data_IF_716790506569
#
_entry.id   IF_716790506569
#
_cell.length_a   1.000
_cell.length_b   1.000
_cell.length_c   1.000
_cell.angle_alpha   90.00
_cell.angle_beta   90.00
_cell.angle_gamma   90.00
#
_symmetry.space_group_name_H-M   'P 1'
#
loop_
_entity.id
_entity.type
_entity.pdbx_description
1 polymer ?
#
# COMPACT_ATOMS: atom_id res chain seq x y z
N UNK A 1 -12.19 0.42 -15.49
CA UNK A 1 -12.04 1.25 -14.73
C UNK A 1 -10.44 1.75 -14.53
N UNK A 2 -10.29 3.26 -15.05
CA UNK A 2 -8.98 3.88 -14.92
C UNK A 2 -8.68 4.10 -13.58
N UNK A 3 -7.56 3.23 -12.56
CA UNK A 3 -7.33 3.23 -11.62
C UNK A 3 -6.98 4.61 -11.45
N UNK A 4 -7.27 5.30 -10.38
CA UNK A 4 -6.62 6.71 -10.34
C UNK A 4 -5.61 6.95 -9.87
N UNK A 5 -4.53 8.05 -10.16
CA UNK A 5 -3.39 8.60 -9.37
C UNK A 5 -3.25 8.38 -8.09
N UNK A 6 -4.67 8.61 -7.28
CA UNK A 6 -4.28 8.47 -6.06
C UNK A 6 -4.14 6.84 -5.54
N UNK A 7 -4.95 6.10 -6.21
CA UNK A 7 -5.37 4.64 -5.58
C UNK A 7 -4.30 4.01 -6.05
N UNK A 8 -2.85 4.74 -7.54
CA UNK A 8 -2.05 3.66 -7.50
C UNK A 8 -1.04 4.11 -6.26
N UNK A 9 -0.63 5.25 -6.04
CA UNK A 9 -0.07 5.85 -5.10
C UNK A 9 -0.62 4.74 -3.57
N UNK A 10 -1.77 5.14 -3.28
CA UNK A 10 -2.13 4.09 -1.76
C UNK A 10 -1.49 2.73 -2.22
N UNK A 11 -1.74 2.03 -3.21
CA UNK A 11 -1.17 1.08 -3.17
C UNK A 11 0.25 0.44 -3.08
N UNK A 12 1.02 1.35 -3.69
CA UNK A 12 2.39 1.01 -3.15
C UNK A 12 2.57 1.88 -2.28
N UNK A 13 2.13 2.41 -1.35
CA UNK A 13 2.50 2.82 0.51
C UNK A 13 1.60 1.91 1.56
N UNK A 14 0.37 1.12 0.63
CA UNK A 14 -0.07 -0.06 1.08
C UNK A 14 1.34 -1.17 1.08
N UNK A 15 1.61 -1.13 0.27
CA UNK A 15 2.39 -2.42 -0.40
C UNK A 15 3.79 -1.91 0.78
N UNK A 16 4.03 -1.46 0.57
CA UNK A 16 5.98 -1.04 0.85
C UNK A 16 5.28 -0.88 2.91
N UNK A 17 4.48 -0.18 3.36
CA UNK A 17 3.59 -0.48 5.01
C UNK A 17 4.04 -2.26 5.12
N UNK A 18 2.97 -2.96 4.60
CA UNK A 18 2.57 -4.23 5.03
C UNK A 18 4.26 -4.81 5.23
N UNK A 19 5.37 -4.58 4.07
CA UNK A 19 6.10 -4.90 3.84
C UNK A 19 6.97 -4.37 5.92
N UNK A 20 6.75 -3.59 5.86
CA UNK A 20 7.21 -2.92 7.20
C UNK A 20 6.99 -3.52 8.46
N UNK A 21 5.49 -4.07 8.51
CA UNK A 21 4.57 -4.42 9.34
C UNK A 21 5.04 -6.01 9.20
N UNK A 22 5.26 -6.57 8.16
CA UNK A 22 5.81 -7.83 8.38
C UNK A 22 7.10 -8.55 8.23
N UNK A 23 8.04 -7.56 7.83
CA UNK A 23 9.18 -7.84 8.45
C UNK A 23 9.85 -7.52 10.00
N UNK A 24 8.93 -6.19 10.61
CA UNK A 24 9.24 -6.39 11.61
C UNK A 24 8.54 -7.31 12.52
N UNK A 25 7.27 -7.86 12.29
CA UNK A 25 6.63 -9.03 12.72
C UNK A 25 7.69 -10.35 12.72
N UNK A 26 8.17 -10.56 11.94
CA UNK A 26 9.04 -11.87 11.59
C UNK A 26 10.40 -11.23 12.53
N UNK A 27 10.93 -10.65 12.37
CA UNK A 27 12.00 -9.96 13.36
C UNK A 27 11.49 -10.20 14.83
N UNK A 28 10.32 -10.53 15.35
CA UNK A 28 9.79 -10.33 16.75
C UNK A 28 9.39 -11.96 17.05
N UNK A 29 9.24 -12.68 15.74
CA UNK A 29 9.20 -13.84 15.83
C UNK A 29 10.00 -14.83 16.05
N UNK A 30 11.11 -14.69 15.63
CA UNK A 30 12.49 -15.15 15.86
C UNK A 30 13.10 -14.91 16.89
N UNK A 31 12.58 -13.40 17.81
CA UNK A 31 13.47 -13.04 18.67
C UNK A 31 12.58 -13.53 19.97
N UNK A 32 11.38 -14.47 19.84
CA UNK A 32 10.55 -14.84 20.85
C UNK A 32 9.74 -13.96 21.93
N UNK A 33 9.76 -12.83 21.14
CA UNK A 33 8.87 -11.40 21.99
C UNK A 33 8.19 -12.30 22.87
N UNK A 34 7.27 -12.97 22.17
CA UNK A 34 5.73 -13.91 23.02
C UNK A 34 6.29 -14.98 24.05
N UNK A 35 7.44 -15.77 23.65
CA UNK A 35 7.54 -16.65 24.51
C UNK A 35 7.01 -18.16 23.69
N UNK A 36 6.21 -18.05 22.93
CA UNK A 36 5.57 -18.84 22.45
C UNK A 36 6.35 -19.79 21.41
N UNK A 37 7.28 -18.64 20.64
CA UNK A 37 8.17 -19.62 19.13
C UNK A 37 9.05 -20.97 19.45
N UNK A 38 9.40 -21.16 20.34
CA UNK A 38 10.34 -22.06 21.04
C UNK A 38 10.03 -22.53 21.96
N UNK A 39 10.63 -23.72 22.26
CA UNK A 39 10.47 -24.70 23.04
C UNK A 39 11.65 -24.36 24.24
N UNK A 40 11.68 -24.33 25.00
CA UNK A 40 12.86 -23.86 25.88
C UNK A 40 13.38 -22.68 26.06
N UNK A 41 13.48 -21.68 24.99
CA UNK A 41 14.23 -20.67 24.34
C UNK A 41 15.19 -20.85 23.20
N UNK A 42 15.47 -22.24 22.74
CA UNK A 42 16.41 -23.03 21.86
C UNK A 42 15.90 -22.32 20.47
N UNK A 43 16.63 -22.36 19.67
CA UNK A 43 15.74 -21.71 18.28
C UNK A 43 16.04 -23.25 17.14
N UNK A 44 16.07 -24.58 18.37
CA UNK A 44 16.36 -25.45 17.88
C UNK A 44 14.86 -26.52 17.72
N UNK A 45 14.15 -26.11 18.75
CA UNK A 45 12.82 -26.35 18.41
C UNK A 45 11.56 -25.80 18.70
N UNK A 46 10.76 -24.92 16.80
CA UNK A 46 9.82 -24.19 17.09
C UNK A 46 8.91 -24.88 17.00
N UNK A 47 7.62 -24.21 17.61
CA UNK A 47 6.53 -24.97 17.82
C UNK A 47 5.21 -24.54 16.61
N UNK A 48 4.25 -25.32 16.93
CA UNK A 48 2.97 -24.76 16.13
C UNK A 48 3.29 -23.21 15.59
N UNK A 49 2.66 -22.59 16.70
CA UNK A 49 2.98 -21.11 16.94
C UNK A 49 3.67 -20.58 16.09
N UNK A 50 4.92 -20.74 16.06
CA UNK A 50 6.06 -20.24 14.89
C UNK A 50 5.52 -20.72 13.63
N UNK A 51 5.05 -21.89 13.01
CA UNK A 51 4.95 -22.16 11.62
C UNK A 51 3.93 -21.52 11.00
N UNK A 52 2.57 -21.66 11.89
CA UNK A 52 1.55 -20.96 11.56
C UNK A 52 1.73 -19.32 11.51
N UNK A 53 2.37 -18.44 12.37
CA UNK A 53 2.49 -17.39 12.34
C UNK A 53 3.54 -16.41 11.13
N UNK A 54 4.72 -17.64 10.76
CA UNK A 54 5.54 -17.32 9.92
C UNK A 54 5.08 -17.76 8.78
N UNK A 55 4.05 -18.75 8.25
CA UNK A 55 3.41 -19.11 7.18
C UNK A 55 2.68 -17.95 6.73
N UNK A 56 1.61 -17.57 7.88
CA UNK A 56 0.66 -16.09 7.65
C UNK A 56 1.54 -15.03 7.10
N UNK A 57 2.96 -14.41 7.82
CA UNK A 57 3.60 -14.00 7.44
C UNK A 57 4.11 -13.89 6.14
N UNK A 58 4.95 -14.81 5.63
CA UNK A 58 5.18 -15.48 4.02
C UNK A 58 4.44 -14.85 3.14
N UNK A 59 2.99 -15.52 3.27
CA UNK A 59 1.81 -15.28 2.96
C UNK A 59 1.28 -13.97 2.59
N UNK A 60 1.47 -13.77 3.54
CA UNK A 60 0.44 -12.21 4.00
C UNK A 60 1.65 -11.38 2.77
N UNK A 61 3.06 -11.17 3.06
CA UNK A 61 4.05 -10.44 2.41
C UNK A 61 3.74 -10.53 0.77
N UNK A 62 4.14 -11.81 0.68
CA UNK A 62 3.85 -12.22 -1.45
C UNK A 62 2.85 -10.85 -1.77
N UNK A 63 1.32 -11.29 -1.27
CA UNK A 63 0.32 -10.79 -1.81
C UNK A 63 0.46 -9.00 -1.21
N UNK A 64 1.01 -8.28 -0.20
CA UNK A 64 1.38 -7.01 -0.32
C UNK A 64 2.56 -6.44 -0.99
N UNK A 65 3.43 -7.64 -1.45
CA UNK A 65 4.29 -7.08 -2.61
C UNK A 65 3.62 -7.17 -4.02
N UNK A 66 2.92 -8.28 -4.44
CA UNK A 66 1.94 -7.87 -5.46
C UNK A 66 0.99 -6.82 -5.85
N UNK A 67 0.57 -6.21 -4.35
CA UNK A 67 -0.30 -4.97 -4.75
C UNK A 67 0.69 -4.14 -4.34
N UNK A 68 1.99 -4.18 -3.93
CA UNK A 68 2.97 -2.99 -4.50
C UNK A 68 3.41 -2.99 -6.05
N UNK A 69 3.21 -4.13 -6.17
CA UNK A 69 3.79 -3.79 -7.86
C UNK A 69 2.91 -3.60 -8.99
N UNK A 70 1.55 -3.79 -8.19
CA UNK A 70 0.54 -3.51 -9.26
C UNK A 70 0.20 -2.02 -9.03
N UNK A 71 0.49 -1.21 -8.04
CA UNK A 71 0.75 0.02 -7.88
C UNK A 71 1.53 0.77 -8.48
N UNK A 72 2.98 0.04 -8.56
CA UNK A 72 4.04 0.83 -9.26
C UNK A 72 3.63 0.61 -10.64
N UNK A 73 3.08 -0.74 -11.43
CA UNK A 73 2.80 -0.79 -12.37
C UNK A 73 1.26 0.32 -13.24
N UNK A 74 0.74 0.81 -12.43
CA UNK A 74 -0.54 2.04 -12.35
C UNK A 74 0.40 2.83 -12.16
N UNK A 75 1.12 3.36 -11.53
CA UNK A 75 2.17 4.36 -11.76
C UNK A 75 2.93 4.39 -12.73
N UNK A 76 3.29 3.66 -13.62
CA UNK A 76 4.29 3.46 -15.07
C UNK A 76 2.98 3.80 -15.74
N UNK A 77 2.13 3.05 -15.68
CA UNK A 77 0.98 3.31 -17.13
C UNK A 77 0.73 4.68 -16.80
N UNK A 78 0.38 5.42 -16.38
CA UNK A 78 0.03 6.73 -15.88
C UNK A 78 1.43 7.62 -16.60
N UNK A 79 2.59 7.34 -16.33
CA UNK A 79 3.86 8.33 -16.70
C UNK A 79 4.10 7.86 -18.31
N UNK A 80 3.39 6.56 -18.78
CA UNK A 80 3.62 6.90 -20.91
C UNK A 80 2.23 7.52 -21.19
N UNK A 81 1.38 7.87 -20.43
CA UNK A 81 0.01 8.94 -21.41
C UNK A 81 1.12 10.21 -21.76
N UNK A 82 1.44 10.92 -22.60
CA UNK A 82 2.43 12.32 -22.80
C UNK A 82 0.81 13.52 -22.14
N UNK A 83 0.94 14.30 -21.55
CA UNK A 83 -0.03 15.33 -21.17
C UNK A 83 -0.34 16.20 -21.97
N UNK A 84 -1.64 15.75 -22.11
CA UNK A 84 -2.73 16.07 -23.56
C UNK A 84 -3.98 16.68 -22.42
N UNK A 85 -4.06 17.31 -21.72
CA UNK A 85 -4.95 17.40 -20.59
C UNK A 85 -4.78 17.54 -19.05
N UNK A 86 -3.96 18.25 -18.45
CA UNK A 86 -3.19 18.69 -17.44
C UNK A 86 -3.47 19.96 -17.26
N UNK A 87 -4.01 20.99 -18.12
CA UNK A 87 -4.67 21.86 -18.11
C UNK A 87 -6.15 22.22 -18.00
N UNK A 88 -7.13 21.08 -18.08
CA UNK A 88 -8.16 21.60 -18.53
C UNK A 88 -9.21 21.56 -17.45
N UNK A 89 -8.70 20.63 -16.21
CA UNK A 89 -9.32 20.64 -15.01
C UNK A 89 -9.13 21.29 -14.23
N UNK A 90 -8.61 22.51 -14.21
CA UNK A 90 -7.95 22.74 -12.88
C UNK A 90 -8.53 24.64 -13.64
N UNK A 91 -9.29 24.78 -14.94
CA UNK A 91 -10.07 26.01 -15.33
C UNK A 91 -11.30 25.69 -14.85
N UNK A 92 -11.81 24.52 -14.64
CA UNK A 92 -13.70 24.43 -14.83
C UNK A 92 -14.31 24.83 -13.19
N UNK A 93 -13.01 24.70 -12.54
CA UNK A 93 -13.45 25.47 -10.75
C UNK A 93 -13.29 26.60 -10.52
N UNK A 94 -12.49 27.49 -11.42
CA UNK A 94 -12.81 28.63 -11.15
C UNK A 94 -14.00 29.60 -12.58
N UNK A 95 -14.97 29.04 -12.28
CA UNK A 95 -15.97 29.69 -12.68
C UNK A 95 -16.25 31.51 -12.63
N UNK A 96 -16.21 31.97 -12.92
CA UNK A 96 -15.30 33.61 -12.71
C UNK A 96 -16.71 34.51 -11.90
N UNK A 97 -16.35 34.80 -10.40
CA UNK A 97 -16.88 35.63 -9.55
C UNK A 97 -18.19 36.56 -10.21
N UNK A 98 -18.56 36.79 -11.87
CA UNK A 98 -18.76 37.73 -12.41
C UNK A 98 -20.29 36.98 -12.98
N UNK A 99 -20.65 35.39 -12.64
CA UNK A 99 -21.72 34.31 -13.18
C UNK A 99 -22.82 34.55 -11.78
N UNK A 100 -22.07 34.82 -10.85
CA UNK A 100 -23.04 34.86 -9.66
C UNK A 100 -23.98 35.92 -9.33
N UNK A 101 -23.49 37.15 -10.15
CA UNK A 101 -24.25 38.79 -9.86
C UNK A 101 -25.70 38.58 -10.70
N UNK A 102 -25.17 37.57 -11.69
CA UNK A 102 -26.62 37.59 -12.44
C UNK A 102 -28.01 36.73 -11.92
N UNK A 103 -27.63 36.00 -11.10
CA UNK A 103 -28.51 34.81 -10.58
C UNK A 103 -29.46 35.51 -9.30
N UNK A 104 -28.73 37.05 -8.48
CA UNK A 104 -29.46 37.45 -7.72
C UNK A 104 -30.53 38.57 -7.81
N UNK A 105 -30.65 39.08 -8.48
CA UNK A 105 -31.41 40.03 -9.44
C UNK A 105 -33.50 39.70 -9.80
#
# INVERSE_FOLDING_TARGET
MKLSRRVSWFLVAFGAWSWMVWTTFVKNLWKDASGLAFHHGDHSHPTAYFWIHLTLAIVSTILGTVIGVLGIRGLLALRRKPAAGAGEADGAAEASPAERDALTR
#
